data_IF_837695319847
#
_entry.id   IF_837695319847
#
_cell.length_a   1.000
_cell.length_b   1.000
_cell.length_c   1.000
_cell.angle_alpha   90.00
_cell.angle_beta   90.00
_cell.angle_gamma   90.00
#
_symmetry.space_group_name_H-M   'P 1'
#
loop_
_entity.id
_entity.type
_entity.pdbx_description
1 polymer ?
#
# COMPACT_ATOMS: atom_id res chain seq x y z
N UNK A 1 -16.67 -31.06 8.41
CA UNK A 1 -15.66 -29.56 8.42
C UNK A 1 -15.48 -30.18 6.82
N UNK A 2 -15.80 -28.64 6.10
CA UNK A 2 -15.39 -28.64 4.54
C UNK A 2 -14.52 -28.38 3.99
N UNK A 3 -13.28 -29.40 3.55
CA UNK A 3 -11.91 -28.70 2.66
C UNK A 3 -12.01 -27.40 2.35
N UNK A 4 -11.52 -26.63 2.79
CA UNK A 4 -11.32 -25.61 1.55
C UNK A 4 -9.94 -25.65 0.83
N UNK A 5 -10.27 -24.54 -0.17
CA UNK A 5 -9.28 -24.24 -1.55
C UNK A 5 -7.71 -24.77 -0.79
N UNK A 6 -7.41 -23.45 0.13
CA UNK A 6 -6.09 -23.64 1.09
C UNK A 6 -5.80 -24.77 2.48
N UNK A 7 -6.57 -25.35 2.05
CA UNK A 7 -6.48 -26.61 2.97
C UNK A 7 -5.07 -27.40 3.05
N UNK A 8 -4.79 -27.69 3.97
CA UNK A 8 -2.98 -28.54 3.55
C UNK A 8 -2.64 -29.57 2.87
N UNK A 9 -3.86 -30.32 3.29
CA UNK A 9 -4.52 -31.88 2.62
C UNK A 9 -4.97 -32.02 1.14
N UNK A 10 -4.87 -30.47 0.64
CA UNK A 10 -5.34 -30.66 -0.57
C UNK A 10 -3.85 -30.32 -1.60
N UNK A 11 -3.54 -30.52 -2.55
CA UNK A 11 -2.39 -30.24 -3.55
C UNK A 11 -3.01 -29.80 -4.71
N UNK A 12 -2.96 -28.44 -5.29
CA UNK A 12 -3.28 -27.43 -6.11
C UNK A 12 -2.18 -27.08 -7.18
N UNK A 13 -1.79 -27.90 -8.12
CA UNK A 13 -0.65 -27.18 -9.16
C UNK A 13 -0.78 -26.48 -10.60
N UNK A 14 -1.01 -25.11 -10.94
CA UNK A 14 -0.46 -24.99 -12.15
C UNK A 14 -0.32 -26.14 -13.73
N UNK A 15 -1.36 -26.36 -14.28
CA UNK A 15 -1.17 -26.92 -15.45
C UNK A 15 0.21 -26.03 -16.42
N UNK A 16 1.13 -26.77 -16.42
CA UNK A 16 2.24 -26.14 -17.65
C UNK A 16 1.81 -26.32 -19.14
N UNK A 17 0.85 -26.54 -19.33
CA UNK A 17 -0.18 -25.89 -21.03
C UNK A 17 -0.80 -24.66 -20.37
N UNK A 18 -1.51 -24.53 -19.83
CA UNK A 18 -2.60 -23.50 -19.97
C UNK A 18 -2.37 -22.13 -18.86
N UNK A 19 -2.09 -23.30 -17.76
CA UNK A 19 -1.45 -22.34 -16.27
C UNK A 19 -2.88 -22.71 -15.27
N UNK A 20 -4.15 -23.02 -16.01
CA UNK A 20 -5.28 -23.69 -14.59
C UNK A 20 -4.70 -24.43 -13.78
N UNK A 21 -5.41 -24.03 -12.87
CA UNK A 21 -5.34 -24.81 -11.25
C UNK A 21 -6.24 -26.28 -11.34
N UNK A 22 -5.10 -27.14 -11.00
CA UNK A 22 -5.87 -28.68 -11.18
C UNK A 22 -5.22 -29.28 -9.96
N UNK A 23 -5.98 -29.89 -9.48
CA UNK A 23 -5.99 -30.92 -7.83
C UNK A 23 -5.01 -31.85 -8.26
N UNK A 24 -4.50 -32.40 -7.26
CA UNK A 24 -3.49 -33.45 -7.95
C UNK A 24 -3.26 -34.53 -6.93
N UNK A 25 -3.19 -35.64 -6.54
CA UNK A 25 -2.50 -36.59 -5.45
C UNK A 25 -1.40 -35.89 -4.73
N UNK A 26 -1.62 -35.66 -3.49
CA UNK A 26 -0.39 -35.72 -3.24
C UNK A 26 1.01 -36.68 -2.70
N UNK A 27 0.50 -37.81 -3.35
CA UNK A 27 1.30 -38.67 -3.58
C UNK A 27 2.20 -38.77 -4.89
N UNK A 28 1.28 -38.15 -5.95
CA UNK A 28 1.87 -37.99 -6.95
C UNK A 28 0.85 -38.61 -7.90
N UNK A 29 0.80 -38.66 -8.82
CA UNK A 29 0.78 -39.48 -9.86
C UNK A 29 0.01 -38.42 -11.60
N UNK A 30 -0.89 -39.49 -12.19
CA UNK A 30 -0.77 -38.30 -13.42
C UNK A 30 -2.85 -37.97 -13.76
N UNK A 31 -3.02 -36.59 -13.84
CA UNK A 31 -4.42 -36.44 -14.04
C UNK A 31 -4.75 -35.45 -15.55
N UNK A 32 -5.87 -35.37 -15.81
CA UNK A 32 -5.95 -34.79 -16.75
C UNK A 32 -6.48 -33.39 -16.64
N UNK A 33 -5.89 -31.98 -17.50
CA UNK A 33 -6.21 -31.04 -17.32
C UNK A 33 -7.59 -30.68 -17.71
N UNK A 34 -8.15 -30.34 -16.68
CA UNK A 34 -10.18 -29.95 -17.15
C UNK A 34 -9.94 -28.96 -18.00
N UNK A 35 -8.79 -28.18 -18.48
CA UNK A 35 -9.54 -26.91 -19.32
C UNK A 35 -8.87 -26.88 -20.40
N UNK A 36 -7.88 -27.74 -20.91
CA UNK A 36 -6.62 -28.00 -22.27
C UNK A 36 -6.76 -29.73 -22.22
N UNK A 37 -7.23 -30.32 -21.49
CA UNK A 37 -6.83 -32.09 -21.52
C UNK A 37 -5.27 -32.44 -21.72
N UNK A 38 -4.38 -31.52 -21.19
CA UNK A 38 -3.04 -31.67 -21.59
C UNK A 38 -2.45 -32.53 -19.92
N UNK A 39 -1.72 -33.72 -19.74
CA UNK A 39 -1.47 -34.16 -19.05
C UNK A 39 -0.88 -33.57 -17.68
N UNK A 40 -0.82 -33.56 -16.58
CA UNK A 40 -0.16 -33.03 -15.10
C UNK A 40 0.28 -34.23 -14.53
N UNK A 41 1.27 -34.48 -15.09
CA UNK A 41 2.63 -35.22 -14.33
C UNK A 41 2.95 -34.90 -13.11
N UNK A 42 3.09 -35.78 -11.97
CA UNK A 42 3.55 -35.00 -10.68
C UNK A 42 4.13 -36.35 -9.66
N UNK A 43 5.60 -35.49 -9.11
CA UNK A 43 5.82 -36.96 -8.04
C UNK A 43 5.20 -36.50 -6.74
N UNK A 44 5.53 -37.47 -5.83
CA UNK A 44 4.87 -36.82 -4.48
C UNK A 44 5.64 -35.70 -4.08
N UNK A 45 4.45 -35.15 -3.18
CA UNK A 45 5.02 -33.39 -2.76
C UNK A 45 6.16 -33.83 -2.09
N UNK A 46 7.12 -32.42 -2.23
CA UNK A 46 8.36 -32.47 -1.33
C UNK A 46 8.32 -32.17 -0.02
N UNK A 47 9.08 -32.48 0.71
CA UNK A 47 9.55 -31.91 1.52
C UNK A 47 9.76 -30.59 1.81
N UNK A 48 9.00 -29.00 1.71
CA UNK A 48 9.33 -28.06 2.08
C UNK A 48 9.58 -26.99 2.95
N UNK A 49 9.92 -27.54 4.34
CA UNK A 49 10.14 -27.36 5.39
C UNK A 49 11.23 -26.56 5.10
N UNK A 50 11.35 -25.26 6.59
CA UNK A 50 12.63 -24.24 5.97
C UNK A 50 13.77 -24.62 7.44
N UNK A 51 14.88 -25.28 7.09
CA UNK A 51 15.55 -25.44 7.77
C UNK A 51 15.72 -24.25 9.14
N UNK A 52 15.36 -24.79 10.21
CA UNK A 52 15.38 -23.52 11.65
C UNK A 52 16.90 -22.69 11.66
N UNK A 53 17.25 -21.69 11.86
CA UNK A 53 18.58 -20.51 12.42
C UNK A 53 18.84 -21.24 13.91
N UNK A 54 19.93 -20.92 13.52
CA UNK A 54 20.47 -21.17 15.14
C UNK A 54 19.88 -20.02 15.93
N UNK A 55 19.90 -20.65 17.01
CA UNK A 55 18.91 -19.66 18.10
C UNK A 55 19.81 -18.66 18.06
N UNK A 56 18.97 -17.16 18.58
CA UNK A 56 19.88 -16.12 18.60
C UNK A 56 19.12 -15.54 19.76
N UNK A 57 19.61 -14.81 20.96
CA UNK A 57 18.79 -14.18 21.96
C UNK A 57 17.75 -12.91 20.86
N UNK A 58 16.56 -12.88 21.73
CA UNK A 58 15.91 -11.72 20.87
C UNK A 58 16.24 -10.29 20.31
N UNK A 59 16.52 -9.95 21.86
CA UNK A 59 17.60 -8.74 21.66
C UNK A 59 18.25 -8.19 20.68
N UNK A 60 19.38 -9.31 20.74
CA UNK A 60 20.48 -9.06 19.07
C UNK A 60 20.04 -9.54 17.90
N UNK A 61 18.37 -10.22 17.81
CA UNK A 61 18.24 -10.92 16.87
C UNK A 61 17.52 -9.68 15.60
N UNK A 62 16.72 -8.65 16.73
CA UNK A 62 16.14 -7.65 16.19
C UNK A 62 17.08 -6.25 15.83
N UNK A 63 18.07 -6.35 16.62
CA UNK A 63 19.00 -5.47 16.06
C UNK A 63 19.89 -5.80 15.04
N UNK A 64 20.12 -7.21 14.99
CA UNK A 64 20.57 -7.37 13.25
C UNK A 64 19.07 -6.63 12.05
N UNK A 65 18.06 -7.37 12.21
CA UNK A 65 16.54 -7.36 11.40
C UNK A 65 16.82 -6.04 11.27
N UNK A 66 16.86 -5.12 12.08
CA UNK A 66 16.66 -3.41 11.81
C UNK A 66 18.21 -3.03 11.00
N UNK A 67 19.53 -3.49 11.06
CA UNK A 67 20.19 -3.03 9.49
C UNK A 67 19.54 -4.00 8.34
N UNK A 68 18.86 -4.25 8.22
CA UNK A 68 17.62 -4.97 7.04
C UNK A 68 16.83 -4.38 6.50
N UNK A 69 16.15 -3.21 6.93
CA UNK A 69 15.12 -2.65 6.69
C UNK A 69 15.61 -1.48 5.83
N UNK A 70 14.69 -1.18 5.09
CA UNK A 70 14.62 0.06 4.20
C UNK A 70 15.48 -0.33 2.88
N UNK A 71 15.63 -1.80 2.40
CA UNK A 71 15.87 -1.96 1.42
C UNK A 71 15.04 -2.85 0.35
N UNK A 72 13.96 -2.29 -0.70
CA UNK A 72 13.06 -2.70 -1.43
C UNK A 72 13.55 -3.68 -1.66
N UNK A 73 12.69 -4.82 -2.63
CA UNK A 73 12.53 -6.02 -3.39
C UNK A 73 12.99 -5.03 -4.43
N UNK A 74 13.74 -5.27 -5.54
CA UNK A 74 14.20 -4.96 -6.88
C UNK A 74 13.44 -6.31 -8.24
N UNK A 75 13.35 -5.67 -8.86
CA UNK A 75 12.84 -6.17 -9.67
C UNK A 75 14.27 -7.10 -10.26
N UNK A 76 14.01 -8.45 -10.84
CA UNK A 76 14.70 -8.96 -11.30
C UNK A 76 14.97 -8.50 -12.87
N UNK A 77 16.50 -8.35 -13.29
CA UNK A 77 16.74 -8.36 -14.81
C UNK A 77 15.60 -8.92 -16.06
N UNK A 78 14.99 -8.19 -16.82
CA UNK A 78 14.15 -8.95 -17.89
C UNK A 78 12.46 -9.22 -17.39
N UNK A 79 11.94 -8.52 -16.61
CA UNK A 79 10.77 -8.63 -16.47
C UNK A 79 10.48 -7.02 -15.93
N UNK A 80 10.72 -5.54 -16.03
CA UNK A 80 10.66 -4.25 -16.21
C UNK A 80 9.68 -4.37 -17.59
N UNK A 81 9.57 -5.10 -18.37
CA UNK A 81 8.40 -4.77 -19.84
C UNK A 81 7.38 -5.21 -19.31
N UNK A 82 7.17 -6.10 -18.65
CA UNK A 82 5.80 -6.83 -18.11
C UNK A 82 5.00 -5.94 -17.31
N UNK A 83 5.62 -5.03 -16.22
CA UNK A 83 5.51 -3.82 -15.45
C UNK A 83 5.04 -3.01 -15.78
N UNK A 84 3.77 -2.14 -15.44
CA UNK A 84 3.22 -0.99 -15.92
C UNK A 84 2.79 0.01 -14.17
N UNK A 85 3.64 0.51 -13.60
CA UNK A 85 3.26 1.24 -12.33
C UNK A 85 2.91 -0.32 -10.74
N UNK A 86 4.05 -1.41 -11.18
CA UNK A 86 3.96 -2.16 -10.09
C UNK A 86 2.70 -3.64 -10.21
N UNK A 87 2.31 -3.40 -11.42
CA UNK A 87 1.48 -4.30 -11.61
C UNK A 87 1.83 -4.86 -13.23
N UNK A 88 0.84 -6.07 -13.23
CA UNK A 88 1.14 -6.89 -14.75
C UNK A 88 -0.12 -6.10 -15.43
N UNK A 89 -0.12 -5.66 -16.32
CA UNK A 89 -1.34 -5.23 -16.80
C UNK A 89 -2.09 -6.50 -17.58
N UNK A 90 -3.36 -6.08 -17.56
CA UNK A 90 -4.40 -7.41 -17.83
C UNK A 90 -3.96 -8.36 -19.25
N UNK A 91 -3.36 -7.37 -20.49
CA UNK A 91 -3.38 -7.80 -21.52
C UNK A 91 -2.10 -8.47 -21.71
N UNK A 92 -0.91 -8.67 -20.95
CA UNK A 92 0.39 -9.13 -20.47
C UNK A 92 0.43 -10.68 -19.65
N UNK A 93 -1.22 -10.43 -18.94
CA UNK A 93 -1.46 -11.83 -18.11
C UNK A 93 -0.79 -12.88 -18.31
N UNK A 94 -0.81 -13.27 -19.79
CA UNK A 94 -0.50 -14.62 -20.36
C UNK A 94 0.90 -14.38 -20.88
N UNK A 95 1.65 -13.61 -21.47
CA UNK A 95 3.06 -13.72 -21.51
C UNK A 95 3.68 -14.00 -19.94
N UNK A 96 3.03 -13.17 -19.11
CA UNK A 96 3.68 -13.49 -17.31
C UNK A 96 3.48 -15.04 -16.96
N UNK A 97 2.54 -15.32 -17.39
CA UNK A 97 2.11 -16.73 -16.85
C UNK A 97 3.16 -17.46 -17.82
N UNK A 98 3.32 -17.62 -19.07
CA UNK A 98 4.72 -18.37 -20.05
C UNK A 98 5.55 -17.75 -19.11
N UNK A 99 5.97 -16.84 -18.58
CA UNK A 99 7.60 -16.73 -18.22
C UNK A 99 7.63 -17.41 -16.56
N UNK A 100 6.59 -16.99 -16.08
CA UNK A 100 6.62 -17.73 -14.65
C UNK A 100 6.48 -19.28 -15.01
N UNK A 101 5.69 -20.21 -15.66
CA UNK A 101 5.93 -21.48 -15.74
C UNK A 101 7.79 -22.22 -16.54
N UNK A 102 8.18 -21.39 -17.70
CA UNK A 102 9.27 -21.46 -17.95
C UNK A 102 10.32 -21.38 -16.87
N UNK A 103 10.42 -20.26 -15.99
CA UNK A 103 11.05 -20.36 -14.85
C UNK A 103 10.98 -21.25 -13.80
N UNK A 104 9.51 -21.61 -13.52
CA UNK A 104 9.55 -23.12 -12.29
C UNK A 104 10.02 -23.88 -13.21
N UNK A 105 9.94 -24.19 -14.41
CA UNK A 105 10.49 -25.90 -15.10
C UNK A 105 12.00 -25.95 -14.70
N UNK A 106 12.74 -24.45 -15.49
CA UNK A 106 13.89 -24.48 -14.98
C UNK A 106 14.47 -24.79 -13.54
N UNK A 107 13.80 -24.18 -12.69
CA UNK A 107 14.23 -24.37 -11.44
C UNK A 107 14.03 -26.30 -11.14
N UNK A 108 13.27 -26.82 -11.81
CA UNK A 108 12.52 -28.09 -11.06
C UNK A 108 13.86 -28.64 -12.09
N UNK A 109 14.54 -28.76 -12.95
CA UNK A 109 15.86 -29.04 -13.46
C UNK A 109 16.94 -28.39 -13.21
N UNK A 110 17.34 -27.12 -12.43
CA UNK A 110 18.51 -26.58 -11.83
C UNK A 110 18.11 -25.87 -10.80
N UNK A 111 17.89 -26.55 -9.71
CA UNK A 111 17.51 -25.94 -8.35
C UNK A 111 18.26 -24.85 -8.04
N UNK A 112 19.33 -25.19 -8.28
CA UNK A 112 20.78 -24.05 -7.49
C UNK A 112 21.11 -22.69 -8.13
N UNK A 113 19.93 -22.78 -9.47
CA UNK A 113 19.83 -20.86 -10.28
C UNK A 113 19.32 -20.31 -8.60
N UNK A 114 19.80 -19.09 -8.49
CA UNK A 114 19.40 -18.12 -7.44
C UNK A 114 18.83 -17.33 -8.23
N UNK A 115 19.23 -16.85 -9.15
CA UNK A 115 18.43 -15.88 -9.85
C UNK A 115 17.12 -16.21 -10.75
N UNK A 116 16.89 -17.49 -11.20
CA UNK A 116 15.65 -18.03 -11.41
C UNK A 116 14.79 -17.93 -10.36
N UNK A 117 15.64 -18.11 -9.29
CA UNK A 117 14.75 -18.20 -7.77
C UNK A 117 13.74 -16.76 -7.22
N UNK A 118 14.90 -16.22 -7.55
CA UNK A 118 14.44 -14.73 -7.30
C UNK A 118 13.59 -14.31 -8.47
N UNK A 119 13.69 -14.53 -9.65
CA UNK A 119 12.86 -14.25 -10.55
C UNK A 119 11.21 -14.83 -10.44
N UNK A 120 11.40 -16.07 -9.97
CA UNK A 120 9.67 -17.03 -9.85
C UNK A 120 9.34 -16.07 -8.77
N UNK A 121 10.15 -15.96 -7.73
CA UNK A 121 9.43 -14.97 -6.12
C UNK A 121 8.77 -13.95 -6.23
N UNK A 122 9.46 -12.96 -7.24
CA UNK A 122 9.01 -11.72 -7.67
C UNK A 122 7.84 -11.88 -8.81
N UNK A 123 7.69 -12.69 -9.81
CA UNK A 123 6.49 -13.34 -10.56
C UNK A 123 5.29 -13.62 -10.12
N UNK A 124 5.84 -14.75 -8.73
CA UNK A 124 4.73 -15.40 -7.95
C UNK A 124 3.80 -13.71 -7.32
N UNK A 125 4.44 -13.15 -6.54
CA UNK A 125 4.14 -12.18 -6.02
C UNK A 125 3.26 -10.95 -6.49
N UNK A 126 3.76 -10.65 -8.27
CA UNK A 126 2.97 -9.77 -9.34
C UNK A 126 2.22 -10.61 -9.42
N UNK A 127 1.98 -11.62 -9.81
CA UNK A 127 0.62 -12.13 -10.22
C UNK A 127 -0.40 -12.34 -9.30
N UNK A 128 0.59 -12.69 -8.18
CA UNK A 128 -0.31 -12.69 -6.85
C UNK A 128 -1.68 -11.61 -6.60
N UNK A 129 -1.29 -10.69 -7.00
CA UNK A 129 -1.62 -9.29 -6.52
C UNK A 129 -2.83 -9.15 -7.43
N UNK A 130 -2.98 -10.04 -8.60
CA UNK A 130 -4.05 -9.56 -9.88
C UNK A 130 -4.87 -10.63 -9.45
N UNK A 131 -4.34 -11.78 -9.54
CA UNK A 131 -5.05 -12.39 -9.20
C UNK A 131 -6.13 -13.00 -7.76
N UNK A 132 -5.54 -12.32 -6.74
CA UNK A 132 -6.57 -11.52 -5.31
C UNK A 132 -7.51 -10.87 -5.80
N UNK A 133 -7.10 -9.81 -6.50
CA UNK A 133 -8.33 -8.85 -6.94
C UNK A 133 -9.16 -9.37 -8.01
N UNK A 134 -8.99 -10.40 -8.55
CA UNK A 134 -10.02 -11.38 -9.37
C UNK A 134 -10.82 -12.71 -8.53
N UNK A 135 -10.19 -12.61 -7.47
CA UNK A 135 -10.98 -13.29 -6.31
C UNK A 135 -10.95 -15.24 -6.59
N UNK A 136 -10.13 -15.35 -7.56
CA UNK A 136 -9.51 -16.72 -8.18
C UNK A 136 -8.97 -17.45 -7.51
N UNK A 137 -9.23 -18.15 -6.19
CA UNK A 137 -8.34 -18.37 -5.22
C UNK A 137 -7.90 -20.36 -5.45
N UNK A 138 -8.30 -21.20 -6.39
CA UNK A 138 -7.67 -21.69 -6.70
C UNK A 138 -6.57 -21.61 -7.80
N UNK A 139 -6.74 -20.48 -8.17
CA UNK A 139 -4.92 -19.72 -9.25
C UNK A 139 -4.08 -19.65 -8.29
N UNK A 140 -4.68 -18.66 -7.72
CA UNK A 140 -3.81 -18.34 -6.53
C UNK A 140 -3.01 -19.46 -5.70
N UNK A 141 -4.13 -20.45 -5.18
CA UNK A 141 -3.24 -21.66 -4.46
C UNK A 141 -2.38 -22.72 -5.59
N UNK A 142 -2.58 -22.74 -6.57
CA UNK A 142 -1.70 -23.21 -7.73
C UNK A 142 -0.89 -22.56 -7.61
N UNK A 143 -0.84 -20.66 -7.72
CA UNK A 143 0.57 -20.33 -7.89
C UNK A 143 1.74 -20.18 -6.59
N UNK A 144 1.12 -20.19 -5.22
CA UNK A 144 1.88 -20.25 -4.53
C UNK A 144 2.47 -21.87 -4.01
N UNK A 145 1.22 -22.59 -4.15
CA UNK A 145 2.00 -23.81 -4.04
C UNK A 145 3.12 -24.52 -5.14
N UNK A 146 2.75 -24.21 -6.50
CA UNK A 146 3.36 -24.51 -7.67
C UNK A 146 4.73 -23.92 -7.27
N UNK A 147 5.10 -22.29 -6.86
CA UNK A 147 6.35 -22.09 -6.67
C UNK A 147 6.53 -22.77 -5.49
N UNK A 148 6.37 -22.74 -4.26
CA UNK A 148 6.77 -23.56 -2.81
C UNK A 148 8.02 -24.68 -3.11
N UNK A 149 7.32 -25.55 -4.58
CA UNK A 149 7.66 -27.11 -4.64
C UNK A 149 8.81 -26.54 -5.71
N UNK A 150 8.97 -25.56 -6.72
CA UNK A 150 10.10 -25.31 -7.28
C UNK A 150 11.09 -24.48 -6.56
N UNK A 151 10.71 -23.73 -5.65
CA UNK A 151 12.26 -22.79 -4.94
C UNK A 151 13.15 -23.81 -4.09
N UNK A 152 14.25 -23.44 -4.20
CA UNK A 152 15.33 -23.99 -3.45
C UNK A 152 15.57 -23.20 -2.31
N UNK A 153 15.43 -22.03 -2.15
CA UNK A 153 15.62 -21.32 -1.53
C UNK A 153 15.35 -21.17 -0.12
N UNK A 154 15.92 -21.13 1.05
CA UNK A 154 15.20 -21.57 2.28
C UNK A 154 14.02 -20.03 2.60
N UNK A 155 14.41 -19.13 1.89
CA UNK A 155 13.89 -17.76 2.46
C UNK A 155 12.17 -17.41 1.62
N UNK A 156 12.86 -18.08 0.12
CA UNK A 156 11.40 -17.99 -0.69
C UNK A 156 10.63 -19.04 -0.51
N UNK A 157 10.87 -20.28 0.16
CA UNK A 157 9.94 -21.35 0.35
C UNK A 157 9.46 -20.97 1.73
N UNK A 158 9.48 -19.86 2.79
CA UNK A 158 9.29 -19.47 4.19
C UNK A 158 8.13 -18.37 3.56
N UNK A 159 8.11 -17.53 2.72
CA UNK A 159 7.60 -16.71 1.89
C UNK A 159 6.07 -17.12 1.39
N UNK A 160 6.29 -18.25 1.10
CA UNK A 160 4.89 -19.00 -0.10
C UNK A 160 4.42 -19.24 1.16
N UNK A 161 5.59 -20.12 2.22
CA UNK A 161 4.75 -20.81 3.19
C UNK A 161 3.94 -20.03 4.13
N UNK A 162 4.13 -18.51 4.56
CA UNK A 162 3.40 -17.40 5.02
C UNK A 162 1.79 -17.39 4.51
N UNK A 163 2.23 -17.03 2.73
CA UNK A 163 0.94 -16.51 1.61
C UNK A 163 0.12 -18.03 1.85
N UNK A 164 0.62 -19.06 1.81
CA UNK A 164 -0.59 -20.46 2.14
C UNK A 164 -1.00 -19.97 3.53
N UNK A 165 -0.44 -19.90 4.59
CA UNK A 165 -0.88 -19.81 6.10
C UNK A 165 -2.29 -19.00 5.78
N UNK A 166 -1.65 -17.40 5.62
CA UNK A 166 -2.48 -16.12 5.86
C UNK A 166 -4.11 -16.68 4.77
N UNK A 167 -3.74 -17.29 3.46
CA UNK A 167 -5.05 -17.48 2.84
C UNK A 167 -6.19 -18.90 3.50
N UNK A 168 -5.24 -19.62 3.94
CA UNK A 168 -5.79 -20.89 4.79
C UNK A 168 -6.81 -20.02 6.08
N UNK A 169 -5.84 -19.04 6.58
CA UNK A 169 -6.69 -18.75 7.56
C UNK A 169 -7.56 -17.78 7.84
N UNK A 170 -7.50 -16.77 6.22
CA UNK A 170 -8.64 -16.21 5.70
C UNK A 170 -10.26 -17.26 5.56
N UNK A 171 -10.27 -18.06 4.84
CA UNK A 171 -11.00 -19.07 4.85
C UNK A 171 -11.53 -19.73 5.81
N UNK A 172 -11.22 -19.40 7.28
CA UNK A 172 -11.36 -20.41 8.56
C UNK A 172 -10.73 -21.18 9.16
N UNK A 173 -9.54 -22.18 7.80
CA UNK A 173 -9.14 -23.18 7.79
C UNK A 173 -7.92 -23.27 8.73
N UNK A 174 -8.38 -22.57 10.27
CA UNK A 174 -6.92 -22.48 11.40
C UNK A 174 -6.11 -23.75 11.36
N UNK A 175 -6.17 -25.23 11.04
CA UNK A 175 -5.77 -26.11 10.82
C UNK A 175 -4.49 -26.47 10.20
N UNK A 176 -5.40 -26.28 8.78
CA UNK A 176 -4.39 -25.91 7.56
C UNK A 176 -3.50 -24.75 7.85
N UNK A 177 -3.67 -23.86 8.02
CA UNK A 177 -3.16 -22.51 8.83
C UNK A 177 -1.53 -22.87 8.99
N UNK A 178 -2.13 -23.40 10.20
CA UNK A 178 -0.95 -23.79 11.24
C UNK A 178 0.10 -24.99 10.78
N UNK A 179 -0.41 -25.68 10.17
CA UNK A 179 0.26 -26.83 9.31
C UNK A 179 0.98 -26.08 7.98
N UNK A 180 0.49 -25.28 7.19
CA UNK A 180 1.85 -24.52 6.54
C UNK A 180 2.68 -23.45 7.42
N UNK A 181 2.08 -23.16 8.19
CA UNK A 181 3.30 -22.10 8.94
C UNK A 181 4.18 -23.24 9.92
N UNK A 182 3.99 -24.55 10.33
CA UNK A 182 4.59 -25.26 11.38
C UNK A 182 6.33 -25.32 10.48
N UNK A 183 6.02 -25.50 8.91
CA UNK A 183 7.37 -25.52 8.28
C UNK A 183 7.76 -24.46 7.88
N UNK A 184 7.86 -23.43 8.70
CA UNK A 184 8.88 -22.25 8.84
C UNK A 184 9.85 -22.09 10.00
N UNK A 185 10.81 -20.99 9.67
CA UNK A 185 11.53 -20.88 10.70
C UNK A 185 11.50 -19.83 11.49
N UNK A 186 10.46 -19.57 12.74
CA UNK A 186 10.37 -19.03 13.80
C UNK A 186 11.10 -17.75 14.07
N UNK A 187 12.68 -18.33 14.11
CA UNK A 187 13.61 -17.29 14.85
C UNK A 187 14.59 -17.02 13.54
N UNK A 188 13.79 -16.79 12.08
CA UNK A 188 15.07 -16.39 11.04
C UNK A 188 15.14 -14.88 11.24
N UNK A 189 16.98 -14.68 10.95
CA UNK A 189 17.94 -13.50 10.80
C UNK A 189 17.75 -12.62 9.42
N UNK A 190 16.50 -13.00 8.63
CA UNK A 190 16.64 -12.61 7.35
C UNK A 190 15.11 -11.83 7.40
N UNK A 191 15.05 -10.46 7.45
CA UNK A 191 14.01 -9.47 7.56
C UNK A 191 12.51 -10.17 6.95
N UNK A 192 12.83 -10.18 5.62
CA UNK A 192 11.91 -10.43 5.15
C UNK A 192 11.81 -11.33 5.46
N UNK A 193 12.01 -13.34 5.59
CA UNK A 193 11.35 -14.06 6.19
C UNK A 193 10.89 -14.14 7.83
N UNK A 194 11.84 -13.20 8.72
CA UNK A 194 10.96 -12.88 9.53
C UNK A 194 10.12 -12.52 9.64
N UNK A 195 9.31 -11.41 8.78
CA UNK A 195 8.63 -10.83 8.77
C UNK A 195 7.58 -11.67 8.29
N UNK A 196 7.59 -12.61 7.10
CA UNK A 196 6.68 -13.02 6.75
C UNK A 196 5.68 -14.39 7.73
N UNK A 197 7.02 -14.73 8.38
CA UNK A 197 6.02 -15.62 9.76
C UNK A 197 6.00 -15.11 11.08
N UNK A 198 6.11 -13.59 11.34
CA UNK A 198 5.10 -12.94 12.44
C UNK A 198 3.96 -12.13 11.58
N UNK A 199 3.98 -11.85 10.35
CA UNK A 199 2.68 -11.47 9.87
C UNK A 199 1.41 -12.58 9.91
N UNK A 200 1.90 -13.68 9.35
CA UNK A 200 1.20 -14.97 9.03
C UNK A 200 0.57 -15.55 10.25
N UNK A 201 1.48 -15.52 11.26
CA UNK A 201 1.22 -15.95 13.11
C UNK A 201 0.52 -14.85 13.43
N UNK A 202 0.42 -13.30 13.68
CA UNK A 202 -0.50 -12.92 13.82
C UNK A 202 -1.75 -12.83 13.10
N UNK A 203 -1.46 -12.80 11.65
CA UNK A 203 -3.09 -13.63 10.93
C UNK A 203 -3.63 -14.53 11.25
N UNK A 204 -3.42 -15.30 11.62
CA UNK A 204 -3.68 -16.38 12.44
C UNK A 204 -4.53 -16.11 13.94
N UNK A 205 -3.67 -15.76 14.57
CA UNK A 205 -3.84 -15.11 16.06
C UNK A 205 -5.28 -13.97 15.84
N UNK A 206 -5.48 -13.50 15.19
CA UNK A 206 -6.02 -12.55 14.85
C UNK A 206 -8.02 -12.98 14.83
N UNK A 207 -7.59 -14.66 13.43
CA UNK A 207 -8.25 -15.05 12.99
C UNK A 207 -9.45 -15.91 14.24
N UNK A 208 -8.38 -16.12 15.82
CA UNK A 208 -8.36 -17.11 16.30
C UNK A 208 -8.75 -16.06 17.84
N UNK A 209 -9.48 -15.12 17.73
CA UNK A 209 -9.08 -14.09 18.70
C UNK A 209 -8.15 -13.91 19.93
N UNK A 210 -7.12 -14.03 19.41
CA UNK A 210 -5.61 -14.56 20.33
C UNK A 210 -5.31 -12.69 19.96
N UNK A 211 -5.72 -11.61 20.69
CA UNK A 211 -5.13 -10.50 20.38
C UNK A 211 -3.97 -10.06 21.37
N UNK A 212 -3.68 -10.59 22.03
CA UNK A 212 -2.24 -10.42 22.57
C UNK A 212 -1.27 -11.62 22.29
N UNK A 213 -1.47 -11.90 21.59
CA UNK A 213 -0.19 -12.85 20.63
C UNK A 213 -0.05 -11.98 19.43
N UNK A 214 -0.60 -11.39 19.25
CA UNK A 214 -0.78 -10.27 17.95
C UNK A 214 0.35 -9.59 18.39
N UNK A 215 0.20 -8.96 19.44
CA UNK A 215 1.07 -7.64 20.13
C UNK A 215 2.39 -8.19 20.30
N UNK A 216 1.93 -9.62 20.90
CA UNK A 216 2.97 -10.25 21.46
C UNK A 216 4.21 -10.48 19.79
N UNK A 217 3.95 -11.00 19.39
CA UNK A 217 4.64 -11.05 18.18
C UNK A 217 5.08 -9.47 16.91
N UNK A 218 4.18 -8.88 17.12
CA UNK A 218 4.26 -7.68 16.56
C UNK A 218 5.04 -6.71 17.04
N UNK A 219 5.59 -6.60 18.33
CA UNK A 219 5.27 -5.69 18.90
C UNK A 219 4.00 -4.47 19.90
N UNK A 220 4.31 -3.59 20.05
CA UNK A 220 3.14 -2.97 20.28
C UNK A 220 3.46 -1.85 19.44
N UNK A 221 4.78 -1.34 18.69
CA UNK A 221 4.67 0.00 18.14
C UNK A 221 5.81 -0.69 16.94
N UNK A 222 5.66 0.42 16.05
CA UNK A 222 6.41 -0.22 14.36
C UNK A 222 8.26 -0.40 15.33
N UNK A 223 8.07 0.21 16.33
CA UNK A 223 9.76 0.63 16.50
C UNK A 223 10.37 -0.65 17.30
N UNK A 224 9.35 -1.48 18.00
CA UNK A 224 9.49 -2.71 18.99
C UNK A 224 10.25 -3.99 18.12
N UNK A 225 9.20 -4.13 17.01
CA UNK A 225 9.86 -5.27 16.10
C UNK A 225 9.95 -5.27 14.65
N UNK A 226 10.73 -4.38 14.05
CA UNK A 226 11.05 -4.32 12.31
C UNK A 226 10.36 -5.29 11.90
N UNK A 227 9.43 -4.98 10.85
CA UNK A 227 9.03 -5.70 9.72
C UNK A 227 9.26 -4.89 8.24
N UNK A 228 9.35 -5.83 6.97
CA UNK A 228 9.82 -5.54 6.29
C UNK A 228 8.62 -4.65 5.27
N UNK A 229 9.22 -3.70 4.37
CA UNK A 229 8.08 -2.26 4.55
C UNK A 229 6.70 -2.94 3.23
N UNK A 230 7.07 -4.24 2.78
CA UNK A 230 6.21 -4.70 2.24
C UNK A 230 5.35 -5.37 2.82
N UNK A 231 5.34 -5.51 3.84
CA UNK A 231 4.12 -6.37 4.89
C UNK A 231 3.54 -5.05 6.17
N UNK A 232 4.29 -3.71 6.57
CA UNK A 232 4.13 -2.80 7.11
C UNK A 232 2.34 -2.39 7.20
N UNK A 233 2.18 -2.44 6.38
CA UNK A 233 0.48 -1.81 6.39
C UNK A 233 -0.22 -3.15 6.79
N UNK A 234 0.15 -4.47 6.69
CA UNK A 234 -0.71 -5.61 7.06
C UNK A 234 -0.22 -5.56 8.77
N UNK A 235 0.98 -5.58 8.96
CA UNK A 235 1.02 -5.36 10.44
C UNK A 235 0.75 -4.44 11.23
N UNK A 236 0.43 -3.16 10.54
CA UNK A 236 0.35 -2.32 11.38
C UNK A 236 -1.62 -2.46 11.48
N UNK A 237 -2.34 -3.01 10.50
CA UNK A 237 -3.48 -3.25 10.72
C UNK A 237 -4.12 -4.06 11.59
N UNK A 238 -3.18 -5.15 11.22
CA UNK A 238 -3.27 -6.53 12.70
C UNK A 238 -2.74 -6.11 14.02
N UNK A 239 -2.04 -5.32 14.37
CA UNK A 239 -2.21 -4.80 15.28
C UNK A 239 -2.94 -3.36 15.71
N UNK A 240 -3.18 -2.74 14.98
CA UNK A 240 -4.15 -1.88 15.47
C UNK A 240 -5.54 -2.30 15.72
N UNK A 241 -6.08 -3.81 15.20
CA UNK A 241 -7.09 -4.41 15.34
C UNK A 241 -6.90 -4.76 16.71
N UNK A 242 -5.37 -5.53 17.13
CA UNK A 242 -5.37 -5.90 18.47
C UNK A 242 -5.82 -5.48 19.70
N UNK A 243 -5.53 -3.77 19.19
CA UNK A 243 -5.84 -2.94 20.48
C UNK A 243 -6.79 -2.60 20.61
N UNK A 244 -7.43 -2.50 19.59
CA UNK A 244 -9.46 -2.19 19.61
C UNK A 244 -9.88 -3.32 20.40
N UNK A 245 -9.34 -4.48 19.82
CA UNK A 245 -10.04 -5.59 20.93
C UNK A 245 -9.71 -5.71 22.11
N UNK A 246 -8.56 -4.70 22.54
CA UNK A 246 -8.40 -4.87 23.80
C UNK A 246 -8.75 -4.00 24.56
N UNK A 247 -10.16 -3.03 23.98
CA UNK A 247 -10.26 -1.64 24.52
C UNK A 247 -9.47 -0.37 24.59
N UNK A 248 -8.69 -0.71 23.75
CA UNK A 248 -7.37 0.86 23.39
C UNK A 248 -7.89 1.38 21.98
N UNK A 249 -9.20 1.43 21.23
CA UNK A 249 -9.57 1.92 20.12
C UNK A 249 -8.70 3.43 20.38
N UNK A 250 -8.09 4.47 20.65
CA UNK A 250 -7.88 5.35 20.49
C UNK A 250 -5.94 5.15 20.23
N UNK A 251 -5.32 4.37 20.87
CA UNK A 251 -4.05 3.63 20.40
C UNK A 251 -3.99 2.61 18.68
N UNK A 252 -5.34 1.84 18.38
CA UNK A 252 -5.18 1.35 17.09
C UNK A 252 -5.40 2.45 15.70
N UNK A 253 -6.25 3.63 16.66
CA UNK A 253 -6.57 5.02 15.80
C UNK A 253 -5.63 5.79 15.61
N UNK A 254 -4.36 5.91 16.51
CA UNK A 254 -3.27 6.52 16.53
C UNK A 254 -2.48 6.09 15.16
N UNK A 255 -2.13 4.62 15.53
CA UNK A 255 -1.40 3.85 14.57
C UNK A 255 -2.01 3.86 12.97
N UNK A 256 -2.88 3.42 13.10
CA UNK A 256 -3.72 3.19 11.67
C UNK A 256 -3.59 4.98 10.78
N UNK A 257 -3.75 6.30 12.03
CA UNK A 257 -3.27 7.48 11.11
C UNK A 257 -2.35 7.75 10.71
N UNK A 258 -1.18 7.34 11.60
CA UNK A 258 0.37 7.37 10.92
C UNK A 258 0.78 7.14 9.86
N UNK A 259 0.04 5.69 10.00
CA UNK A 259 0.50 5.07 8.08
C UNK A 259 -0.17 6.17 7.18
N UNK A 260 -1.74 6.01 7.49
CA UNK A 260 -2.54 6.68 6.39
C UNK A 260 -1.79 8.37 6.13
N UNK A 261 -1.69 9.15 7.02
CA UNK A 261 -0.73 10.39 6.53
C UNK A 261 0.83 9.93 6.22
N UNK A 262 1.42 9.09 6.30
CA UNK A 262 2.65 8.63 5.21
C UNK A 262 2.39 7.93 4.19
N UNK A 263 1.19 8.45 3.62
CA UNK A 263 1.04 7.81 1.98
C UNK A 263 0.75 6.86 1.98
N UNK A 264 0.54 5.36 2.87
CA UNK A 264 -0.22 4.55 2.89
C UNK A 264 -1.78 4.05 3.38
N UNK A 265 -2.69 6.05 2.77
CA UNK A 265 -3.97 5.63 2.72
C UNK A 265 -4.52 4.76 1.86
N UNK A 266 -4.58 4.62 1.14
CA UNK A 266 -5.46 3.74 0.29
C UNK A 266 -4.86 2.03 0.61
N UNK A 267 -3.67 2.38 0.52
CA UNK A 267 -3.03 0.49 1.85
C UNK A 267 -4.01 -0.15 2.32
N UNK A 268 -3.74 0.71 2.99
CA UNK A 268 -4.61 0.58 4.79
C UNK A 268 -6.16 0.03 4.78
N UNK A 269 -6.62 0.98 3.58
CA UNK A 269 -7.89 0.42 3.17
C UNK A 269 -8.33 -0.95 2.29
N UNK A 270 -7.64 -0.98 1.85
CA UNK A 270 -7.58 -2.06 0.96
C UNK A 270 -7.09 -3.58 1.56
N UNK A 271 -6.63 -3.27 2.41
CA UNK A 271 -6.04 -4.52 3.70
C UNK A 271 -7.35 -4.34 4.76
N UNK A 272 -7.49 -3.76 5.17
CA UNK A 272 -8.71 -3.84 6.00
C UNK A 272 -10.35 -3.95 5.20
N UNK A 273 -10.16 -3.76 4.04
CA UNK A 273 -11.20 -4.39 2.96
C UNK A 273 -11.30 -6.36 2.44
N UNK A 274 -9.69 -6.56 2.31
CA UNK A 274 -9.32 -7.60 2.04
C UNK A 274 -9.74 -9.31 3.00
N UNK A 275 -9.80 -8.12 4.40
CA UNK A 275 -10.38 -9.03 5.94
C UNK A 275 -10.98 -9.80 5.63
N UNK A 276 -11.37 -10.88 6.40
CA UNK A 276 -12.62 -11.56 6.58
C UNK A 276 -13.32 -10.69 7.16
N UNK A 277 -14.96 -10.62 6.83
CA UNK A 277 -15.75 -9.50 7.38
C UNK A 277 -16.46 -10.06 8.89
N UNK A 278 -16.43 -11.11 8.87
CA UNK A 278 -16.49 -11.38 10.25
C UNK A 278 -15.69 -11.47 10.85
N UNK A 279 -14.68 -10.92 11.06
CA UNK A 279 -13.45 -10.37 12.20
C UNK A 279 -13.86 -8.68 12.24
N UNK A 280 -14.43 -8.73 11.39
CA UNK A 280 -14.77 -6.58 11.76
C UNK A 280 -13.28 -5.78 11.91
N UNK A 281 -12.25 -6.41 11.02
CA UNK A 281 -11.14 -6.08 11.50
C UNK A 281 -11.10 -4.41 11.62
N UNK A 282 -10.49 -3.71 12.90
CA UNK A 282 -10.53 -2.03 13.14
C UNK A 282 -12.15 -1.45 12.38
N UNK A 283 -12.71 -2.38 13.07
CA UNK A 283 -14.20 -1.72 13.15
C UNK A 283 -14.48 -0.12 13.39
N UNK A 284 -14.34 0.30 14.40
CA UNK A 284 -14.10 2.23 14.55
C UNK A 284 -13.09 2.31 14.79
N UNK A 285 -11.70 2.32 14.72
CA UNK A 285 -10.82 3.10 14.78
C UNK A 285 -10.32 3.22 13.51
N UNK A 286 -10.83 2.40 12.47
CA UNK A 286 -10.61 3.11 11.29
C UNK A 286 -10.93 4.08 10.95
N UNK A 287 -12.21 4.66 11.14
CA UNK A 287 -13.33 5.66 10.73
C UNK A 287 -12.27 6.64 11.71
N UNK A 288 -11.81 6.44 12.97
CA UNK A 288 -11.32 7.99 13.68
C UNK A 288 -9.66 8.24 12.94
N UNK A 289 -9.02 7.11 12.14
CA UNK A 289 -8.08 7.54 11.29
C UNK A 289 -8.01 7.92 10.11
N UNK A 290 -9.58 7.82 9.68
CA UNK A 290 -9.45 8.64 8.50
C UNK A 290 -9.98 9.92 8.81
N UNK A 291 -10.94 10.06 9.53
CA UNK A 291 -10.85 11.69 10.42
C UNK A 291 -10.05 12.17 10.73
N UNK A 292 -8.96 11.65 10.92
CA UNK A 292 -7.27 12.54 11.71
C UNK A 292 -6.38 12.74 10.44
N UNK A 293 -6.36 11.67 9.18
CA UNK A 293 -5.78 12.00 8.09
C UNK A 293 -6.45 13.13 7.15
N UNK A 294 -7.91 12.96 6.93
CA UNK A 294 -8.51 13.90 6.90
C UNK A 294 -7.88 15.69 7.11
N UNK A 295 -7.57 15.44 8.65
CA UNK A 295 -7.53 16.62 9.51
C UNK A 295 -6.09 16.98 8.93
N UNK A 296 -5.36 16.55 8.82
CA UNK A 296 -3.71 16.20 8.17
C UNK A 296 -3.86 17.00 7.16
N UNK A 297 -4.29 16.12 6.40
CA UNK A 297 -4.38 16.87 4.74
C UNK A 297 -5.20 18.14 4.43
N UNK A 298 -5.95 18.24 5.42
CA UNK A 298 -6.46 19.86 5.46
C UNK A 298 -5.36 20.77 6.05
N UNK A 299 -4.84 20.49 6.80
CA UNK A 299 -4.05 21.02 7.79
C UNK A 299 -2.67 21.41 6.29
N UNK A 300 -2.40 20.52 5.66
CA UNK A 300 -1.28 20.55 4.80
C UNK A 300 -1.89 21.25 3.37
N UNK A 301 -3.08 21.14 3.41
CA UNK A 301 -3.19 22.07 1.97
C UNK A 301 -3.51 23.50 1.67
N UNK A 302 -3.43 23.89 2.78
CA UNK A 302 -3.32 25.15 2.99
C UNK A 302 -2.37 25.89 3.94
N UNK A 303 -1.58 26.79 3.15
CA UNK A 303 -0.34 27.45 3.96
C UNK A 303 -1.27 29.09 4.28
N UNK A 304 -2.50 28.57 4.82
CA UNK A 304 -3.12 30.01 5.48
C UNK A 304 -2.26 31.52 6.20
N UNK A 305 -1.04 30.46 7.05
CA UNK A 305 -0.08 31.38 7.87
C UNK A 305 0.53 32.18 6.78
N UNK A 306 0.68 31.72 5.43
CA UNK A 306 1.27 32.51 4.40
C UNK A 306 0.36 33.87 4.24
N UNK A 307 -0.45 33.20 3.67
CA UNK A 307 -1.52 34.43 3.61
C UNK A 307 -2.24 35.63 4.48
N UNK A 308 -1.49 34.95 5.83
CA UNK A 308 -2.02 36.36 7.37
C UNK A 308 -0.74 36.98 7.45
N UNK A 309 0.17 36.57 6.68
CA UNK A 309 1.64 37.42 6.64
C UNK A 309 1.50 38.03 5.86
N UNK A 310 1.16 38.08 4.27
CA UNK A 310 0.83 38.73 3.14
C UNK A 310 -0.11 40.01 3.73
N UNK A 311 -0.95 39.65 4.32
CA UNK A 311 -2.26 40.43 4.92
C UNK A 311 -1.68 41.06 5.99
N UNK A 312 -1.01 41.09 6.75
CA UNK A 312 -1.08 42.14 7.97
C UNK A 312 0.00 42.64 7.51
N UNK A 313 1.48 42.50 6.99
CA UNK A 313 2.60 42.62 5.94
C UNK A 313 2.03 43.91 5.24
N UNK A 314 0.77 43.74 4.23
CA UNK A 314 0.25 44.67 3.12
C UNK A 314 -0.34 46.05 3.79
N UNK A 315 -0.92 45.56 5.04
CA UNK A 315 -1.93 46.38 6.21
C UNK A 315 -0.64 47.48 6.84
N UNK A 316 0.37 47.15 6.93
CA UNK A 316 1.52 47.62 7.75
C UNK A 316 2.06 48.87 7.28
N UNK A 317 2.25 49.40 6.35
CA UNK A 317 2.11 50.84 5.52
C UNK A 317 1.78 51.55 5.93
N UNK A 318 0.40 51.14 5.90
CA UNK A 318 -0.74 52.37 6.71
C UNK A 318 -0.89 52.67 7.46
N UNK A 319 -0.21 52.40 8.59
CA UNK A 319 0.64 53.11 10.17
C UNK A 319 1.53 54.44 9.18
N UNK A 320 1.72 54.15 8.43
CA UNK A 320 2.97 55.51 8.19
C UNK A 320 1.90 56.53 7.52
N UNK A 321 1.18 56.32 6.66
CA UNK A 321 0.18 57.15 6.27
C UNK A 321 0.39 58.89 6.62
N UNK A 322 0.02 58.82 8.30
CA UNK A 322 -0.06 60.05 8.86
C UNK A 322 0.89 60.69 9.10
N UNK A 323 2.06 60.21 9.08
CA UNK A 323 3.58 60.87 9.28
C UNK A 323 4.41 61.24 7.97
N UNK A 324 3.91 60.24 6.95
CA UNK A 324 4.34 60.59 5.69
C UNK A 324 3.39 61.71 5.11
N UNK A 325 2.09 62.48 5.28
CA UNK A 325 1.42 63.12 4.71
C UNK A 325 1.69 64.36 5.56
N UNK A 326 1.84 64.23 6.66
CA UNK A 326 2.63 65.63 7.73
C UNK A 326 4.18 65.94 7.01
N UNK A 327 4.97 65.24 6.53
CA UNK A 327 6.23 65.19 6.14
C UNK A 327 6.30 66.16 4.87
N UNK A 328 4.96 66.17 3.85
CA UNK A 328 5.24 66.67 2.82
C UNK A 328 5.90 65.86 1.74
N UNK A 329 5.59 64.68 1.74
CA UNK A 329 6.22 63.66 0.73
C UNK A 329 5.74 63.18 -0.23
N UNK A 330 6.51 62.95 -1.25
CA UNK A 330 5.77 62.88 -2.95
C UNK A 330 4.47 62.32 -2.99
N UNK A 331 3.95 62.34 -3.94
CA UNK A 331 2.79 61.85 -4.16
C UNK A 331 3.07 60.41 -4.54
N UNK A 332 4.37 59.98 -5.00
CA UNK A 332 4.67 58.73 -5.50
C UNK A 332 4.73 58.15 -4.43
N UNK A 333 4.86 57.91 -3.31
CA UNK A 333 5.23 57.49 -1.44
C UNK A 333 3.75 57.38 -1.31
N UNK A 334 2.70 57.95 -1.01
CA UNK A 334 1.45 58.10 -0.82
C UNK A 334 0.82 57.11 -1.81
N UNK A 335 0.95 57.24 -2.91
CA UNK A 335 0.63 56.02 -3.98
C UNK A 335 0.88 54.79 -3.21
N UNK A 336 1.93 54.42 -3.08
CA UNK A 336 2.67 53.49 -2.95
C UNK A 336 2.44 52.59 -1.56
N UNK A 337 1.88 53.47 -0.61
CA UNK A 337 0.99 53.09 0.75
C UNK A 337 -0.10 52.65 0.54
N UNK A 338 -0.64 53.12 -0.27
CA UNK A 338 -2.22 52.54 -0.63
C UNK A 338 -2.11 51.42 -1.46
N UNK A 339 -1.23 51.39 -2.53
CA UNK A 339 -1.48 50.34 -3.46
C UNK A 339 -0.84 48.64 -3.23
N UNK A 340 0.10 49.18 -2.15
CA UNK A 340 0.87 47.44 -1.74
C UNK A 340 -0.04 47.02 -0.29
N UNK A 341 -1.20 47.38 -0.09
CA UNK A 341 -2.31 46.64 1.12
C UNK A 341 -3.02 46.11 0.42
N UNK A 342 -4.04 47.29 -1.08
CA UNK A 342 -4.37 46.27 -2.13
C UNK A 342 -4.11 44.92 -2.67
N UNK A 343 -3.10 45.10 -3.08
CA UNK A 343 -2.17 43.78 -3.66
C UNK A 343 -2.13 42.36 -2.77
N UNK A 344 -1.54 43.33 -1.74
CA UNK A 344 -0.82 42.17 -0.98
C UNK A 344 -2.21 41.89 -0.19
N UNK A 345 -2.96 42.69 0.79
CA UNK A 345 -3.75 42.29 1.10
C UNK A 345 -4.84 41.32 0.21
N UNK A 346 -5.22 41.93 -0.60
CA UNK A 346 -6.33 41.05 -1.70
C UNK A 346 -5.58 39.25 -2.02
N UNK A 347 -4.05 39.61 -2.29
CA UNK A 347 -3.46 38.21 -2.48
C UNK A 347 -3.60 37.40 -0.86
N UNK A 348 -3.56 37.63 0.28
CA UNK A 348 -3.59 37.33 1.42
C UNK A 348 -4.52 36.49 1.72
N UNK A 349 -5.84 37.78 1.38
CA UNK A 349 -7.15 36.80 1.44
C UNK A 349 -7.84 35.89 0.55
N UNK A 350 -7.44 35.92 -0.56
CA UNK A 350 -7.27 35.06 -1.21
C UNK A 350 -6.74 33.45 -1.39
N UNK A 351 -5.49 33.93 -0.24
CA UNK A 351 -5.03 32.66 0.09
C UNK A 351 -5.33 31.98 1.24
N UNK A 352 -5.92 32.94 2.32
CA UNK A 352 -6.71 32.43 2.97
C UNK A 352 -8.32 31.38 2.97
N UNK A 353 -8.68 32.36 1.85
CA UNK A 353 -9.60 31.76 1.23
C UNK A 353 -9.81 30.33 0.67
N UNK A 354 -8.90 30.47 -0.04
CA UNK A 354 -8.29 29.03 -0.76
C UNK A 354 -8.17 28.05 0.22
N UNK A 355 -7.15 28.02 1.12
CA UNK A 355 -6.82 27.27 2.36
C UNK A 355 -8.08 26.62 2.95
N UNK A 356 -8.82 27.66 3.49
CA UNK A 356 -9.96 27.24 3.76
C UNK A 356 -11.05 26.58 3.24
N UNK A 357 -11.43 26.69 1.97
CA UNK A 357 -11.57 25.92 1.14
C UNK A 357 -11.00 24.49 0.94
N UNK A 358 -9.77 24.41 0.89
CA UNK A 358 -9.25 23.20 0.56
C UNK A 358 -9.20 22.33 1.82
N UNK A 359 -9.32 23.18 3.11
CA UNK A 359 -9.37 22.49 4.42
C UNK A 359 -11.10 22.30 5.21
N UNK A 360 -12.10 22.76 3.83
CA UNK A 360 -13.23 22.49 3.85
C UNK A 360 -13.69 20.87 3.14
N UNK A 361 -12.80 21.17 1.77
CA UNK A 361 -12.98 19.99 1.15
C UNK A 361 -12.74 18.27 1.62
N UNK A 362 -11.28 18.70 2.71
CA UNK A 362 -10.85 17.66 3.09
C UNK A 362 -11.77 17.23 4.08
N UNK A 363 -11.92 18.35 5.31
CA UNK A 363 -13.29 18.11 6.15
C UNK A 363 -14.57 17.27 6.03
N UNK A 364 -15.41 17.70 4.69
CA UNK A 364 -16.50 17.55 4.45
C UNK A 364 -16.59 16.84 3.01
N UNK A 365 -15.81 16.63 2.57
CA UNK A 365 -15.65 16.32 0.66
C UNK A 365 -15.90 14.74 0.78
N UNK A 366 -16.43 14.18 -0.39
CA UNK A 366 -16.78 12.65 -0.90
C UNK A 366 -15.16 12.32 -0.86
N UNK A 367 -14.92 10.71 -0.33
CA UNK A 367 -14.19 10.43 -1.44
C UNK A 367 -14.68 10.04 -2.59
N UNK A 368 -13.33 9.57 -3.67
CA UNK A 368 -13.61 9.27 -5.12
C UNK A 368 -12.20 9.01 -5.67
N UNK A 369 -12.33 8.65 -6.72
CA UNK A 369 -10.72 8.54 -7.76
C UNK A 369 -10.97 9.26 -8.74
N UNK A 370 -9.85 9.96 -9.01
CA UNK A 370 -9.84 10.88 -9.95
C UNK A 370 -8.35 10.56 -11.01
N UNK A 371 -8.78 10.71 -11.99
CA UNK A 371 -8.02 10.35 -13.18
C UNK A 371 -7.55 11.38 -13.25
N UNK A 372 -6.20 11.18 -13.72
CA UNK A 372 -5.05 13.00 -14.07
C UNK A 372 -5.02 12.89 -15.69
N UNK A 373 -5.85 13.83 -15.81
CA UNK A 373 -5.98 14.30 -17.44
C UNK A 373 -4.72 14.92 -17.79
N UNK A 374 -4.29 16.11 -17.05
CA UNK A 374 -3.39 17.26 -17.83
C UNK A 374 -2.73 17.78 -16.22
N UNK A 375 -1.46 17.60 -16.19
CA UNK A 375 -0.38 18.50 -15.67
C UNK A 375 0.23 19.43 -16.31
N UNK A 376 0.26 20.96 -15.70
CA UNK A 376 0.84 21.75 -16.37
C UNK A 376 1.36 23.02 -15.39
N UNK A 377 2.27 23.58 -15.67
CA UNK A 377 3.09 24.49 -14.75
C UNK A 377 1.72 25.60 -14.44
N UNK A 378 1.79 26.46 -13.10
CA UNK A 378 0.94 27.83 -12.84
C UNK A 378 1.63 29.15 -13.15
N UNK A 379 3.24 28.78 -13.28
CA UNK A 379 4.28 29.85 -13.22
C UNK A 379 4.43 30.31 -12.46
N UNK A 380 4.37 30.02 -10.95
CA UNK A 380 4.65 29.95 -9.64
C UNK A 380 5.95 28.93 -9.30
N UNK A 381 7.04 29.46 -8.88
CA UNK A 381 8.02 28.26 -7.77
C UNK A 381 7.63 28.64 -6.52
N UNK A 382 8.11 27.99 -5.76
CA UNK A 382 8.42 27.91 -4.20
C UNK A 382 9.90 26.78 -3.88
N UNK A 383 10.91 28.02 -3.86
CA UNK A 383 12.13 27.25 -3.51
C UNK A 383 12.87 26.36 -4.70
N UNK A 384 12.48 26.63 -6.08
CA UNK A 384 12.85 26.28 -7.43
C UNK A 384 12.38 25.37 -7.53
N UNK A 385 10.42 24.57 -6.32
CA UNK A 385 9.81 23.70 -7.47
C UNK A 385 8.69 24.19 -7.91
N UNK A 386 7.93 24.09 -8.70
CA UNK A 386 7.26 24.48 -9.63
C UNK A 386 5.87 24.02 -8.99
N UNK A 387 4.78 24.90 -9.07
CA UNK A 387 3.14 25.06 -8.79
C UNK A 387 2.75 24.17 -9.80
N UNK A 388 2.01 23.11 -9.57
CA UNK A 388 1.73 22.72 -11.17
C UNK A 388 0.24 22.39 -11.01
N UNK A 389 -0.76 22.57 -11.90
CA UNK A 389 -1.90 22.34 -12.06
C UNK A 389 -1.96 21.31 -12.66
N UNK A 390 -3.14 20.16 -11.55
CA UNK A 390 -2.99 18.81 -12.07
C UNK A 390 -5.02 18.93 -12.15
N UNK A 391 -5.26 18.66 -13.39
CA UNK A 391 -6.74 18.42 -13.96
C UNK A 391 -6.87 17.01 -13.80
N UNK A 392 -8.11 16.80 -13.16
CA UNK A 392 -8.64 15.42 -13.20
C UNK A 392 -9.76 15.33 -13.28
N UNK A 393 -10.20 14.46 -13.53
CA UNK A 393 -11.67 14.12 -14.13
C UNK A 393 -11.80 13.34 -12.34
N UNK A 394 -12.49 13.53 -11.86
CA UNK A 394 -13.09 12.96 -10.40
C UNK A 394 -14.43 12.04 -10.79
N UNK A 395 -14.32 10.63 -10.07
CA UNK A 395 -15.13 10.14 -9.97
C UNK A 395 -15.61 9.60 -8.62
N UNK A 396 -17.04 9.90 -7.93
CA UNK A 396 -17.58 10.10 -6.55
C UNK A 396 -18.78 9.01 -7.32
N UNK A 397 -19.05 8.31 -6.51
CA UNK A 397 -20.15 7.04 -6.00
C UNK A 397 -21.22 8.12 -6.12
N UNK A 398 -22.67 8.15 -6.84
CA UNK A 398 -23.55 8.72 -6.90
C UNK A 398 -23.60 10.10 -7.41
N UNK A 399 -22.20 10.42 -8.47
CA UNK A 399 -21.94 12.08 -9.00
C UNK A 399 -21.89 11.37 -10.09
N UNK A 400 -21.89 12.38 -11.54
CA UNK A 400 -21.79 12.16 -12.40
C UNK A 400 -20.21 12.36 -12.30
N UNK A 401 -19.38 12.21 -13.59
CA UNK A 401 -17.93 12.44 -13.22
C UNK A 401 -17.50 14.04 -13.54
N UNK A 402 -16.71 14.69 -12.82
CA UNK A 402 -16.59 15.79 -12.88
C UNK A 402 -15.03 16.16 -13.48
N UNK A 403 -14.76 17.17 -14.01
CA UNK A 403 -13.79 17.90 -14.14
C UNK A 403 -13.30 18.61 -12.85
N UNK A 404 -11.61 18.62 -12.27
CA UNK A 404 -11.90 19.44 -11.14
C UNK A 404 -9.98 19.68 -11.40
N UNK A 405 -9.71 20.67 -10.57
CA UNK A 405 -8.01 21.05 -10.28
C UNK A 405 -7.99 20.81 -8.86
N UNK A 406 -6.70 20.15 -8.84
CA UNK A 406 -5.47 20.70 -7.35
C UNK A 406 -4.42 21.24 -7.99
N UNK A 407 -3.77 21.53 -7.19
CA UNK A 407 -2.64 22.76 -7.14
C UNK A 407 -1.35 21.90 -6.34
N UNK A 408 -0.59 21.32 -6.41
CA UNK A 408 0.86 20.55 -5.73
C UNK A 408 2.33 20.94 -6.22
N UNK A 409 2.97 20.88 -5.33
CA UNK A 409 5.09 21.48 -5.87
C UNK A 409 5.19 20.23 -6.02
N UNK A 410 5.84 19.92 -7.45
CA UNK A 410 5.91 18.65 -7.98
C UNK A 410 7.67 18.88 -9.18
N UNK A 411 8.45 18.22 -8.98
CA UNK A 411 9.63 18.10 -9.08
C UNK A 411 9.42 17.96 -10.73
N UNK A 412 9.84 18.51 -11.65
CA UNK A 412 10.04 18.15 -13.26
C UNK A 412 9.86 17.21 -14.02
N UNK A 413 10.31 16.01 -13.40
CA UNK A 413 10.41 14.48 -13.28
C UNK A 413 8.77 13.79 -13.01
N UNK A 414 8.02 14.48 -11.86
CA UNK A 414 6.78 13.90 -11.08
C UNK A 414 5.85 14.05 -12.15
N UNK A 415 6.07 15.15 -12.79
CA UNK A 415 4.43 15.55 -13.76
C UNK A 415 3.95 14.65 -14.68
N UNK A 416 5.13 14.16 -15.62
CA UNK A 416 4.98 12.79 -16.61
C UNK A 416 4.39 11.40 -15.95
N UNK A 417 5.08 11.12 -14.89
CA UNK A 417 4.32 10.35 -14.03
C UNK A 417 3.52 10.28 -13.59
N UNK A 418 2.37 11.27 -13.15
CA UNK A 418 0.89 11.22 -12.74
C UNK A 418 0.15 11.20 -13.91
N UNK A 419 0.91 11.35 -15.41
CA UNK A 419 -0.52 11.60 -16.50
C UNK A 419 -1.06 10.31 -16.43
N UNK A 420 -2.61 9.82 -16.52
CA UNK A 420 -3.30 9.11 -16.57
C UNK A 420 -3.76 7.93 -15.24
N UNK A 421 -2.79 8.35 -14.30
CA UNK A 421 -2.84 7.53 -13.31
C UNK A 421 -4.30 7.75 -12.51
N UNK A 422 -5.15 7.12 -12.05
CA UNK A 422 -5.94 7.19 -11.09
C UNK A 422 -5.25 7.42 -9.20
N UNK A 423 -6.04 8.24 -8.51
CA UNK A 423 -5.30 8.76 -7.66
C UNK A 423 -6.61 9.11 -6.57
N UNK A 424 -6.68 8.47 -5.44
CA UNK A 424 -7.41 8.78 -4.52
C UNK A 424 -7.40 10.45 -4.27
N UNK A 425 -8.64 10.86 -3.96
CA UNK A 425 -9.51 12.27 -4.15
C UNK A 425 -10.37 12.38 -2.85
N UNK A 426 -10.49 13.63 -2.59
CA UNK A 426 -11.55 14.52 -1.60
C UNK A 426 -12.13 15.29 -2.69
N UNK A 427 -13.41 15.02 -2.93
CA UNK A 427 -14.12 16.17 -4.09
C UNK A 427 -15.62 16.65 -3.08
N UNK A 428 -15.87 17.75 -2.90
CA UNK A 428 -16.51 19.16 -2.48
C UNK A 428 -17.98 19.18 -3.44
N UNK A 429 -18.86 18.89 -3.13
CA UNK A 429 -20.12 19.89 -4.43
C UNK A 429 -20.39 20.74 -4.46
N UNK A 430 -20.24 21.66 -3.27
CA UNK A 430 -19.57 23.11 -3.12
C UNK A 430 -19.07 23.72 -4.02
N UNK A 431 -18.00 22.91 -4.01
CA UNK A 431 -16.38 23.28 -4.99
C UNK A 431 -16.24 22.27 -5.74
N UNK A 432 -17.25 22.19 -7.02
CA UNK A 432 -16.92 21.38 -7.79
C UNK A 432 -15.89 21.06 -8.97
N UNK A 433 -15.26 22.47 -9.10
CA UNK A 433 -13.67 22.75 -9.58
C UNK A 433 -12.76 22.43 -8.94
N UNK A 434 -12.73 22.34 -7.60
CA UNK A 434 -11.45 22.24 -6.65
C UNK A 434 -11.74 20.89 -6.20
N UNK A 435 -10.14 20.00 -5.81
CA UNK A 435 -10.08 18.79 -5.31
C UNK A 435 -8.94 18.58 -4.84
N UNK A 436 -9.05 18.07 -3.69
CA UNK A 436 -7.75 17.27 -2.88
C UNK A 436 -7.53 15.84 -3.08
N UNK A 437 -5.77 16.27 -3.94
CA UNK A 437 -5.68 14.93 -4.06
C UNK A 437 -4.41 14.03 -3.27
N UNK A 438 -4.13 13.05 -2.83
CA UNK A 438 -3.85 12.07 -1.45
C UNK A 438 -2.77 11.75 -2.87
N UNK A 439 -2.05 12.27 -3.01
CA UNK A 439 -0.31 11.85 -3.00
C UNK A 439 0.57 12.61 -2.48
#
# INVERSE_FOLDING_TARGET
>A
MTMTTFSYRRRILGCEACGTAVEVNPGGGSVACTSCGAPVVVTARPNTAVPRSAPRPEPQRIQYLRQQDGRPLLPPPGLESLMQGGKIEPWRMQEARQIYTGTRRHLLSVPSDVAASERLLFLTMLLSNTLSESGNDPALRSLYEGSLEALSLPRHRQMMRGYLARHAARTNDFESAEAWLAGCDPCSDDLLTDSAYRVSRAFIDTGLGRYQNVVGILGASEQDVPIDDSMDPVAAVLRANAWERQGRPDAAQQQLARFMTQGQASTIEHVVKAMPQQWQVCAQSVQGARQAHRAHVGAKAGTAWIGWILLVSGFLPLLAIIPVILSGASIMMVAWIVIFPVIFGGLGLKMIKSANRAKKIAAEGLHGTARVLNVQPTGTEINNVPVMAIIVQVQVSGHPPVQAQAKKLLHHGQAGVLMNRELPCIWHPGFPTEVVLDI
#
